data_IF_586625761220
#
_entry.id   IF_586625761220
#
_cell.length_a   1.000
_cell.length_b   1.000
_cell.length_c   1.000
_cell.angle_alpha   90.00
_cell.angle_beta   90.00
_cell.angle_gamma   90.00
#
_symmetry.space_group_name_H-M   'P 1'
#
loop_
_entity.id
_entity.type
_entity.pdbx_description
1 polymer ?
#
# COMPACT_ATOMS: atom_id res chain seq x y z
N UNK A 1 -30.95 -16.34 16.32
CA UNK A 1 -31.35 -17.35 15.04
C UNK A 1 -30.27 -18.52 15.29
N UNK A 2 -29.69 -19.04 15.75
CA UNK A 2 -28.36 -19.99 15.81
C UNK A 2 -28.61 -21.14 14.94
N UNK A 3 -27.70 -21.54 13.99
CA UNK A 3 -27.30 -22.65 13.75
C UNK A 3 -26.85 -23.52 14.31
N UNK A 4 -26.98 -24.92 15.08
CA UNK A 4 -26.57 -25.79 15.74
C UNK A 4 -25.95 -27.22 14.67
N UNK A 5 -24.51 -27.32 14.31
CA UNK A 5 -24.24 -28.09 13.53
C UNK A 5 -23.89 -29.41 14.76
N UNK A 6 -24.14 -30.59 15.22
CA UNK A 6 -24.16 -31.34 15.74
C UNK A 6 -22.75 -32.83 15.28
N UNK A 7 -21.75 -32.69 16.01
CA UNK A 7 -20.98 -34.17 15.87
C UNK A 7 -19.50 -32.91 15.13
N UNK A 8 -18.35 -33.85 16.22
CA UNK A 8 -17.48 -34.33 15.98
C UNK A 8 -16.55 -34.48 17.36
N UNK A 9 -16.14 -35.70 18.17
CA UNK A 9 -15.26 -35.98 19.54
C UNK A 9 -14.43 -35.60 20.01
N UNK A 10 -13.78 -34.70 20.62
CA UNK A 10 -13.03 -35.20 21.91
C UNK A 10 -11.60 -34.55 21.01
N UNK A 11 -11.13 -33.74 21.61
CA UNK A 11 -10.20 -33.13 22.55
C UNK A 11 -9.62 -31.36 22.48
N UNK A 12 -9.61 -30.91 23.90
CA UNK A 12 -8.90 -29.68 23.75
C UNK A 12 -9.88 -28.72 23.19
N UNK A 13 -10.29 -28.24 24.44
CA UNK A 13 -11.74 -26.41 24.61
C UNK A 13 -10.51 -25.51 24.42
N UNK A 14 -10.31 -25.02 22.92
CA UNK A 14 -10.04 -23.73 22.60
C UNK A 14 -11.33 -23.05 22.49
N UNK A 15 -11.92 -23.02 23.50
CA UNK A 15 -12.90 -21.53 23.79
C UNK A 15 -12.41 -20.67 22.95
N UNK A 16 -12.96 -20.48 22.01
CA UNK A 16 -12.82 -19.71 20.28
C UNK A 16 -13.96 -18.40 20.53
N UNK A 17 -13.81 -17.47 20.85
CA UNK A 17 -14.46 -16.29 21.71
C UNK A 17 -14.37 -15.65 20.40
N UNK A 18 -16.19 -16.68 19.99
CA UNK A 18 -16.66 -15.66 18.95
C UNK A 18 -17.39 -14.59 18.55
N UNK A 19 -16.35 -13.41 17.97
CA UNK A 19 -17.14 -12.26 17.25
C UNK A 19 -17.62 -12.34 16.08
N UNK A 20 -19.02 -12.13 16.14
CA UNK A 20 -20.09 -12.37 15.02
C UNK A 20 -20.16 -11.85 13.88
N UNK A 21 -18.83 -10.94 13.32
CA UNK A 21 -18.77 -10.13 12.29
C UNK A 21 -18.15 -10.74 10.95
N UNK A 22 -16.95 -11.13 11.50
CA UNK A 22 -16.37 -11.90 10.42
C UNK A 22 -16.23 -13.58 9.81
N UNK A 23 -17.34 -14.76 10.93
CA UNK A 23 -17.56 -16.12 10.80
C UNK A 23 -16.99 -16.65 9.42
N UNK A 24 -17.76 -15.83 8.21
CA UNK A 24 -17.98 -15.73 6.92
C UNK A 24 -16.90 -16.16 6.05
N UNK A 25 -16.23 -15.12 6.24
CA UNK A 25 -14.77 -14.86 4.94
C UNK A 25 -14.20 -15.73 5.45
N UNK A 26 -13.36 -15.50 7.07
CA UNK A 26 -12.47 -16.40 7.66
C UNK A 26 -12.95 -17.97 7.70
N UNK A 27 -14.34 -18.40 7.67
CA UNK A 27 -14.26 -19.80 7.41
C UNK A 27 -14.12 -20.46 6.24
N UNK A 28 -14.27 -19.53 4.76
CA UNK A 28 -13.84 -19.93 3.37
C UNK A 28 -12.33 -19.45 3.02
N UNK A 29 -11.82 -18.87 3.76
CA UNK A 29 -10.51 -18.81 3.71
C UNK A 29 -9.58 -19.83 4.52
N UNK A 30 -9.79 -20.49 5.48
CA UNK A 30 -9.96 -21.57 5.84
C UNK A 30 -10.09 -22.78 5.48
N UNK A 31 -11.20 -22.84 4.71
CA UNK A 31 -11.29 -24.03 3.10
C UNK A 31 -10.49 -23.81 2.25
N UNK A 32 -9.73 -22.59 1.84
CA UNK A 32 -9.57 -22.59 0.79
C UNK A 32 -7.69 -23.32 1.53
N UNK A 33 -7.45 -22.67 2.56
CA UNK A 33 -6.40 -22.99 2.68
C UNK A 33 -6.08 -24.40 3.37
N UNK A 34 -7.01 -25.20 3.79
CA UNK A 34 -7.07 -26.53 4.58
C UNK A 34 -7.59 -27.70 2.72
N UNK A 35 -8.19 -26.94 2.08
CA UNK A 35 -8.55 -28.09 1.18
C UNK A 35 -7.82 -28.04 -0.57
N UNK A 36 -7.23 -26.81 -0.72
CA UNK A 36 -7.17 -26.54 -2.18
C UNK A 36 -5.63 -27.15 -2.29
N UNK A 37 -5.58 -28.24 -3.53
CA UNK A 37 -4.35 -28.99 -4.00
C UNK A 37 -2.97 -28.23 -4.24
N UNK A 38 -3.32 -26.80 -4.28
CA UNK A 38 -1.81 -25.89 -4.79
C UNK A 38 -1.59 -25.47 -3.37
N UNK A 39 -0.78 -24.77 -3.21
CA UNK A 39 -0.11 -24.01 -2.20
C UNK A 39 -0.77 -22.58 -2.73
N UNK A 40 -1.19 -21.94 -1.99
CA UNK A 40 -1.89 -20.81 -2.52
C UNK A 40 -1.76 -19.41 -1.33
N UNK A 41 -0.92 -18.37 -2.25
CA UNK A 41 -0.48 -17.26 -1.36
C UNK A 41 -2.10 -16.60 -1.01
N UNK A 42 -2.17 -16.44 0.25
CA UNK A 42 -3.22 -16.00 1.32
C UNK A 42 -3.58 -14.65 1.57
N UNK A 43 -2.29 -13.99 1.44
CA UNK A 43 -2.18 -12.50 1.25
C UNK A 43 -2.81 -12.12 0.23
N UNK A 44 -2.36 -12.68 -1.40
CA UNK A 44 -2.63 -12.01 -2.50
C UNK A 44 -4.20 -12.44 -2.49
N UNK A 45 -5.28 -13.85 -1.58
CA UNK A 45 -6.39 -13.24 -1.81
C UNK A 45 -6.93 -12.44 -0.83
N UNK A 46 -6.87 -11.98 0.55
CA UNK A 46 -7.05 -10.82 1.20
C UNK A 46 -7.01 -9.84 0.07
N UNK A 47 -5.71 -9.48 -0.32
CA UNK A 47 -6.20 -8.15 -1.50
C UNK A 47 -6.97 -8.28 -2.59
N UNK A 48 -7.19 -9.18 -2.60
CA UNK A 48 -8.11 -9.13 -4.06
C UNK A 48 -9.55 -8.59 -3.44
N UNK A 49 -10.04 -9.60 -2.18
CA UNK A 49 -11.20 -9.69 -1.69
C UNK A 49 -11.35 -7.80 -1.26
N UNK A 50 -10.18 -7.39 -0.43
CA UNK A 50 -10.26 -6.56 -0.07
C UNK A 50 -10.71 -5.26 -1.00
N UNK A 51 -10.06 -4.86 -2.13
CA UNK A 51 -9.69 -4.12 -3.22
C UNK A 51 -11.28 -4.42 -3.83
N UNK A 52 -12.08 -6.38 -4.46
CA UNK A 52 -13.39 -6.26 -4.53
C UNK A 52 -14.29 -5.61 -3.69
N UNK A 53 -13.93 -5.66 -2.69
CA UNK A 53 -15.04 -5.14 -1.43
C UNK A 53 -15.38 -3.77 -1.98
N UNK A 54 -13.99 -2.53 -1.76
CA UNK A 54 -14.16 -1.20 -1.85
C UNK A 54 -13.91 -0.96 -3.10
N UNK A 55 -14.19 -1.58 -4.30
CA UNK A 55 -14.76 -0.85 -5.69
C UNK A 55 -16.67 -1.34 -5.45
N UNK A 56 -16.93 -2.60 -5.14
CA UNK A 56 -18.55 -2.65 -4.56
C UNK A 56 -18.91 -1.25 -4.06
N UNK A 57 -18.23 -0.56 -2.80
CA UNK A 57 -18.70 0.13 -2.37
C UNK A 57 -18.20 1.53 -1.99
N UNK A 58 -17.45 1.89 -2.97
CA UNK A 58 -17.77 3.16 -3.76
C UNK A 58 -16.42 3.08 -5.12
N UNK A 59 -16.36 3.33 -6.16
CA UNK A 59 -15.63 3.63 -7.48
C UNK A 59 -14.69 4.50 -7.13
N UNK A 60 -13.93 5.24 -5.99
CA UNK A 60 -13.29 6.20 -6.12
C UNK A 60 -12.60 6.01 -4.71
N UNK A 61 -12.80 4.75 -4.27
CA UNK A 61 -11.59 3.90 -3.06
C UNK A 61 -10.74 3.07 -3.69
N UNK A 62 -9.64 2.75 -3.60
CA UNK A 62 -8.50 2.23 -4.07
C UNK A 62 -7.54 1.77 -2.76
N UNK A 63 -7.99 0.19 -2.59
CA UNK A 63 -6.89 -0.36 -1.85
C UNK A 63 -5.62 -0.33 -2.07
N UNK A 64 -4.53 -0.13 -1.36
CA UNK A 64 -3.35 0.01 -1.16
C UNK A 64 -2.50 -0.66 -0.68
N UNK A 65 -1.93 -1.37 -1.18
CA UNK A 65 -0.91 -2.73 -0.19
C UNK A 65 -0.33 -1.64 0.32
N UNK A 66 0.44 -2.46 1.70
CA UNK A 66 1.73 -2.37 2.43
C UNK A 66 3.25 -1.87 1.16
N UNK A 67 3.09 -0.45 1.18
CA UNK A 67 4.60 -0.36 0.42
C UNK A 67 5.23 -0.90 1.23
N UNK A 68 5.98 -1.90 0.18
CA UNK A 68 7.46 -2.92 0.43
C UNK A 68 8.89 -1.85 0.69
N UNK A 69 8.84 -0.59 -0.14
CA UNK A 69 9.66 -0.21 -0.04
C UNK A 69 9.53 1.43 1.08
N UNK A 70 10.31 1.95 1.82
CA UNK A 70 10.49 2.85 2.48
C UNK A 70 10.30 4.31 1.65
N UNK A 71 10.86 4.14 0.65
CA UNK A 71 11.19 5.51 -0.37
C UNK A 71 9.83 5.70 -1.19
N UNK A 72 8.81 4.75 -1.45
CA UNK A 72 7.28 5.12 -1.68
C UNK A 72 6.79 5.80 -0.79
N UNK A 73 6.54 5.20 0.81
CA UNK A 73 5.71 5.77 1.49
C UNK A 73 6.23 7.37 1.89
N UNK A 74 7.40 7.35 1.75
CA UNK A 74 7.91 8.52 1.68
C UNK A 74 7.29 10.43 0.49
N UNK A 75 7.63 9.33 -0.45
CA UNK A 75 6.49 9.51 -1.89
C UNK A 75 5.80 9.74 -1.35
N UNK A 76 4.80 9.04 -0.54
CA UNK A 76 3.31 9.49 -0.51
C UNK A 76 2.76 10.13 0.26
N UNK A 77 3.62 10.06 1.87
CA UNK A 77 3.30 10.96 2.59
C UNK A 77 3.91 12.34 2.53
N UNK A 78 4.68 12.56 1.38
CA UNK A 78 5.59 13.94 1.50
C UNK A 78 6.71 14.39 2.12
N UNK A 79 6.77 13.14 2.38
CA UNK A 79 8.47 13.32 3.42
C UNK A 79 9.36 12.95 2.02
N UNK A 80 9.55 14.40 1.35
CA UNK A 80 10.60 13.91 0.19
C UNK A 80 12.14 14.03 1.46
N UNK A 81 13.39 13.17 0.92
CA UNK A 81 14.14 12.95 1.37
C UNK A 81 14.94 13.63 0.36
N UNK A 82 15.83 14.71 0.25
CA UNK A 82 16.30 15.04 -1.10
C UNK A 82 16.83 17.18 -0.64
N UNK A 83 16.48 17.70 -1.78
CA UNK A 83 17.08 18.87 -1.85
C UNK A 83 15.77 19.71 -1.72
N UNK A 84 14.68 19.61 -1.82
CA UNK A 84 13.22 20.36 -1.84
C UNK A 84 13.11 20.98 -2.72
N UNK A 85 12.96 20.45 -3.85
CA UNK A 85 12.16 21.13 -5.13
C UNK A 85 11.57 20.15 -5.58
N UNK A 86 10.46 21.19 -6.34
CA UNK A 86 9.63 20.14 -7.70
C UNK A 86 10.16 20.56 -8.77
N UNK A 87 10.50 19.03 -9.54
CA UNK A 87 10.82 19.97 -10.76
C UNK A 87 10.06 18.82 -11.70
N UNK A 88 10.04 19.36 -13.29
CA UNK A 88 9.18 18.25 -14.28
C UNK A 88 10.51 18.09 -15.22
N UNK A 89 10.49 16.63 -16.16
CA UNK A 89 11.68 16.64 -17.44
C UNK A 89 10.64 16.90 -18.20
N UNK A 90 11.52 18.25 -19.35
CA UNK A 90 10.99 18.29 -20.34
C UNK A 90 12.28 18.44 -21.39
N UNK A 91 12.15 17.57 -22.10
CA UNK A 91 13.13 17.41 -23.38
C UNK A 91 14.34 16.91 -22.69
N UNK A 92 14.25 15.76 -22.22
CA UNK A 92 15.83 15.01 -21.66
C UNK A 92 15.93 16.21 -20.60
N UNK A 93 15.67 17.15 -19.98
CA UNK A 93 16.52 17.99 -18.85
C UNK A 93 15.40 18.35 -17.77
N UNK A 94 15.68 17.79 -16.56
CA UNK A 94 15.39 18.09 -15.32
C UNK A 94 15.22 19.61 -15.57
N UNK A 95 13.40 20.37 -14.93
CA UNK A 95 13.53 21.95 -14.68
C UNK A 95 13.06 22.18 -13.67
N UNK A 96 13.18 22.71 -12.87
CA UNK A 96 12.31 23.39 -11.15
C UNK A 96 11.40 24.06 -11.53
N UNK A 97 10.68 23.24 -10.92
CA UNK A 97 8.71 23.91 -11.01
C UNK A 97 8.89 25.00 -10.20
N UNK A 98 9.07 24.52 -8.72
CA UNK A 98 9.07 25.16 -7.66
C UNK A 98 10.08 24.64 -6.36
N UNK A 99 10.54 25.77 -5.67
CA UNK A 99 11.12 25.13 -4.33
C UNK A 99 10.03 24.81 -3.20
N UNK A 100 10.82 24.22 -2.43
CA UNK A 100 9.79 23.76 -0.96
C UNK A 100 10.04 24.91 -0.02
N UNK A 101 9.27 25.83 0.35
CA UNK A 101 9.10 26.91 1.46
C UNK A 101 9.85 26.52 2.49
N UNK A 102 11.00 26.79 3.17
CA UNK A 102 11.79 26.33 3.78
C UNK A 102 12.67 25.55 3.58
N UNK A 103 12.92 25.19 2.73
CA UNK A 103 13.60 23.95 2.35
C UNK A 103 15.06 24.15 1.95
N UNK A 104 16.38 23.24 1.97
CA UNK A 104 17.14 24.11 1.82
C UNK A 104 17.57 24.70 0.30
N UNK A 105 17.05 24.06 -0.75
CA UNK A 105 16.72 24.61 -2.05
C UNK A 105 16.85 26.14 -2.03
N UNK A 106 16.17 26.82 -1.37
CA UNK A 106 15.49 28.26 -0.92
C UNK A 106 17.07 28.75 -0.44
N UNK A 107 17.07 28.01 0.70
CA UNK A 107 18.36 29.19 1.24
C UNK A 107 19.55 28.73 0.33
N UNK A 108 20.23 27.92 -0.72
CA UNK A 108 21.05 27.82 -1.73
C UNK A 108 20.29 29.04 -2.81
N UNK A 109 19.22 29.27 -2.74
CA UNK A 109 18.95 30.13 -4.12
C UNK A 109 18.52 29.55 -5.37
N UNK A 110 18.25 28.46 -5.18
CA UNK A 110 17.72 27.68 -6.52
C UNK A 110 16.21 28.24 -6.26
N UNK A 111 15.81 28.39 -7.72
CA UNK A 111 13.88 28.84 -7.78
C UNK A 111 13.61 28.07 -9.63
N UNK A 112 12.63 28.50 -9.43
CA UNK A 112 11.65 28.09 -10.65
C UNK A 112 12.32 28.52 -11.36
N UNK A 113 12.21 27.75 -12.64
CA UNK A 113 12.87 27.66 -13.83
C UNK A 113 14.27 27.12 -14.08
N UNK A 114 15.18 27.12 -12.98
CA UNK A 114 16.57 26.76 -13.03
C UNK A 114 16.62 25.82 -13.76
N UNK A 115 17.79 25.22 -14.49
CA UNK A 115 17.69 23.72 -15.37
C UNK A 115 18.75 22.86 -14.50
N UNK A 116 18.67 22.21 -14.16
CA UNK A 116 19.69 20.79 -13.65
C UNK A 116 20.27 20.02 -14.95
N UNK A 117 21.63 20.21 -15.20
CA UNK A 117 22.18 19.74 -16.08
C UNK A 117 22.98 18.67 -15.61
N UNK A 118 23.28 18.28 -14.66
CA UNK A 118 24.24 17.43 -13.80
C UNK A 118 24.12 17.33 -12.44
N UNK A 119 24.15 16.21 -11.89
CA UNK A 119 23.92 15.80 -10.34
C UNK A 119 25.18 14.65 -10.13
N UNK A 120 26.43 14.97 -9.01
CA UNK A 120 27.58 14.34 -9.21
C UNK A 120 28.09 14.22 -10.38
N UNK A 121 28.36 12.65 -10.57
CA UNK A 121 28.63 12.32 -11.89
C UNK A 121 27.50 11.54 -13.24
N UNK A 122 26.35 11.92 -13.43
CA UNK A 122 25.28 11.57 -13.99
C UNK A 122 25.25 13.15 -14.56
N UNK A 123 24.95 13.36 -15.89
CA UNK A 123 24.32 14.14 -16.82
C UNK A 123 22.92 13.77 -17.62
N UNK A 124 21.87 15.18 -17.03
CA UNK A 124 20.92 14.88 -17.67
C UNK A 124 20.48 15.69 -19.01
#
# INVERSE_FOLDING_TARGET
MGYKIQGLNNKQADTVLFNSGNSKLDYILQLINAKYVDDVNIDSIYDGVITSVLENLDPHSVYLPPVESQQEAEIMEGNFDGIGIEFMILKDTVNVVNEIAGGPSEKLGISAGDKILKVDDSVF
#
